data_IF_048499739791
#
_entry.id   IF_048499739791
#
_cell.length_a   1.000
_cell.length_b   1.000
_cell.length_c   1.000
_cell.angle_alpha   90.00
_cell.angle_beta   90.00
_cell.angle_gamma   90.00
#
_symmetry.space_group_name_H-M   'P 1'
#
loop_
_entity.id
_entity.type
_entity.pdbx_description
1 polymer ?
#
# COMPACT_ATOMS: atom_id res chain seq x y z
N UNK A 1 24.85 -2.07 -16.59
CA UNK A 1 24.06 -2.62 -15.80
C UNK A 1 23.99 -2.06 -14.55
N UNK A 2 22.69 -0.71 -14.44
CA UNK A 2 22.75 -0.29 -13.06
C UNK A 2 22.42 -1.30 -11.73
N UNK A 3 22.53 -1.26 -10.46
CA UNK A 3 21.91 -1.84 -9.39
C UNK A 3 21.01 -2.11 -9.41
N UNK A 4 20.56 -0.72 -9.68
CA UNK A 4 18.62 -0.86 -9.90
C UNK A 4 17.99 -1.82 -10.98
N UNK A 5 18.09 -1.61 -11.88
CA UNK A 5 18.03 -2.31 -13.05
C UNK A 5 18.51 -4.15 -12.51
N UNK A 6 19.17 -4.48 -12.49
CA UNK A 6 19.47 -5.86 -11.22
C UNK A 6 18.63 -5.83 -10.25
N UNK A 7 18.07 -4.94 -9.53
CA UNK A 7 17.22 -5.68 -8.43
C UNK A 7 15.58 -5.57 -9.31
N UNK A 8 15.75 -4.64 -10.53
CA UNK A 8 13.85 -4.51 -10.82
C UNK A 8 13.96 -5.92 -11.24
N UNK A 9 15.03 -5.98 -12.20
CA UNK A 9 15.03 -7.61 -12.38
C UNK A 9 14.33 -8.76 -12.05
N UNK A 10 15.83 -8.93 -10.45
CA UNK A 10 15.18 -9.91 -9.41
C UNK A 10 13.94 -9.95 -9.25
N UNK A 11 13.57 -8.47 -9.01
CA UNK A 11 12.50 -8.44 -7.93
C UNK A 11 11.01 -8.85 -8.88
N UNK A 12 11.02 -8.30 -10.29
CA UNK A 12 10.08 -9.20 -10.95
C UNK A 12 9.95 -10.64 -10.91
N UNK A 13 11.31 -11.65 -11.72
CA UNK A 13 11.36 -12.40 -11.38
C UNK A 13 10.95 -13.26 -10.25
N UNK A 14 11.21 -12.83 -8.97
CA UNK A 14 10.97 -13.62 -7.48
C UNK A 14 9.26 -13.17 -7.87
N UNK A 15 8.70 -11.90 -7.98
CA UNK A 15 7.05 -11.75 -8.18
C UNK A 15 6.84 -12.31 -8.92
N UNK A 16 7.32 -12.82 -10.60
CA UNK A 16 6.48 -13.85 -11.17
C UNK A 16 6.20 -15.39 -10.50
N UNK A 17 7.74 -15.71 -9.76
CA UNK A 17 7.71 -16.95 -9.26
C UNK A 17 7.08 -17.31 -8.15
N UNK A 18 6.39 -16.43 -7.64
CA UNK A 18 5.68 -16.45 -6.54
C UNK A 18 4.01 -16.30 -6.99
N UNK A 19 3.89 -15.83 -7.92
CA UNK A 19 2.23 -15.58 -8.64
C UNK A 19 2.42 -17.23 -8.71
N UNK A 20 3.14 -17.46 -9.87
CA UNK A 20 3.25 -19.22 -10.09
C UNK A 20 2.95 -20.16 -9.09
N UNK A 21 3.75 -19.97 -8.56
CA UNK A 21 3.36 -20.84 -7.73
C UNK A 21 2.15 -21.17 -6.52
N UNK A 22 1.82 -19.58 -6.47
CA UNK A 22 0.31 -19.65 -5.75
C UNK A 22 -1.10 -19.21 -6.67
N UNK A 23 -0.78 -19.97 -7.71
CA UNK A 23 -2.15 -19.96 -8.96
C UNK A 23 -2.83 -20.76 -8.20
N UNK A 24 -3.18 -21.78 -6.89
CA UNK A 24 -4.23 -22.33 -6.11
C UNK A 24 -5.06 -21.27 -5.71
N UNK A 25 -5.77 -22.11 -6.01
CA UNK A 25 -7.66 -21.13 -6.03
C UNK A 25 -8.02 -21.55 -4.50
N UNK A 26 -8.48 -20.49 -3.65
CA UNK A 26 -8.95 -20.19 -2.65
C UNK A 26 -10.56 -19.45 -2.72
N UNK A 27 -11.15 -20.37 -1.99
CA UNK A 27 -12.79 -19.43 -1.90
C UNK A 27 -12.04 -18.39 -0.56
N UNK A 28 -12.93 -17.30 -1.46
CA UNK A 28 -12.92 -15.83 -0.57
C UNK A 28 -14.60 -15.63 -0.34
N UNK A 29 -14.70 -15.79 0.94
CA UNK A 29 -16.32 -14.93 1.71
C UNK A 29 -15.84 -13.97 1.46
N UNK A 30 -17.54 -13.19 0.73
CA UNK A 30 -17.44 -11.98 0.78
C UNK A 30 -18.17 -11.59 1.30
N UNK A 31 -18.57 -10.03 2.11
CA UNK A 31 -18.86 -9.25 2.76
C UNK A 31 -20.61 -9.55 2.43
N UNK A 32 -20.68 -10.12 1.06
CA UNK A 32 -22.13 -9.63 0.59
C UNK A 32 -22.49 -11.19 -0.60
N UNK A 33 -23.19 -11.89 -0.65
CA UNK A 33 -23.24 -12.45 -2.33
C UNK A 33 -22.84 -14.09 -1.52
N UNK A 34 -22.35 -14.78 -2.68
CA UNK A 34 -21.78 -16.51 -2.57
C UNK A 34 -20.45 -16.27 -2.70
N UNK A 35 -19.79 -17.19 -1.71
CA UNK A 35 -18.11 -17.39 -1.87
C UNK A 35 -17.48 -17.37 -3.71
N UNK A 36 -16.23 -16.75 -3.27
CA UNK A 36 -15.90 -16.45 -5.08
C UNK A 36 -14.81 -17.23 -5.13
N UNK A 37 -14.42 -18.40 -5.75
CA UNK A 37 -12.92 -18.55 -6.01
C UNK A 37 -12.09 -17.57 -6.71
N UNK A 38 -10.48 -17.30 -6.05
CA UNK A 38 -9.68 -16.64 -6.40
C UNK A 38 -8.17 -17.20 -6.96
N UNK A 39 -7.29 -16.95 -7.22
CA UNK A 39 -5.71 -17.48 -7.35
C UNK A 39 -5.43 -17.34 -5.92
N UNK A 40 -4.76 -17.74 -4.61
CA UNK A 40 -4.60 -16.86 -3.81
C UNK A 40 -3.04 -15.80 -3.78
N UNK A 41 -2.71 -15.81 -5.23
CA UNK A 41 -1.63 -15.06 -5.08
C UNK A 41 -2.30 -13.14 -5.72
N UNK A 42 -3.62 -13.67 -6.01
CA UNK A 42 -4.28 -11.96 -6.36
C UNK A 42 -5.33 -11.55 -4.96
N UNK A 43 -5.44 -12.57 -3.92
CA UNK A 43 -5.82 -12.06 -2.76
C UNK A 43 -4.84 -11.46 -1.84
N UNK A 44 -3.59 -12.24 -1.64
CA UNK A 44 -2.69 -11.16 -1.54
C UNK A 44 -2.33 -9.91 -1.70
N UNK A 45 -2.36 -10.07 -3.47
CA UNK A 45 -1.80 -9.10 -3.93
C UNK A 45 -2.75 -7.37 -3.58
N UNK A 46 -3.90 -8.00 -3.89
CA UNK A 46 -5.12 -7.14 -3.30
C UNK A 46 -4.96 -6.31 -1.85
N UNK A 47 -4.95 -7.67 -0.72
CA UNK A 47 -4.77 -7.22 0.02
C UNK A 47 -3.27 -6.22 0.58
N UNK A 48 -2.59 -6.32 0.44
CA UNK A 48 -1.34 -5.42 0.35
C UNK A 48 -1.48 -4.31 -0.73
N UNK A 49 -2.17 -3.90 -1.89
CA UNK A 49 -2.83 -2.94 -2.58
C UNK A 49 -3.29 -2.36 -1.53
N UNK A 50 -4.44 -2.60 -0.84
CA UNK A 50 -5.31 -1.84 0.29
C UNK A 50 -4.52 -1.77 1.46
N UNK A 51 -3.78 -2.03 1.81
CA UNK A 51 -2.86 -1.80 2.78
C UNK A 51 -1.48 -0.41 2.81
N UNK A 52 -1.29 -0.60 1.43
CA UNK A 52 -0.38 0.62 0.94
C UNK A 52 -1.04 1.72 0.44
N UNK A 53 -2.60 1.63 -0.03
CA UNK A 53 -3.06 2.96 -0.14
C UNK A 53 -3.59 3.14 1.41
N UNK A 54 -3.67 2.48 1.98
CA UNK A 54 -4.40 2.58 3.10
C UNK A 54 -3.07 3.64 4.15
N UNK A 55 -2.45 3.08 4.19
CA UNK A 55 -0.49 3.79 4.87
C UNK A 55 -0.42 4.88 4.01
N UNK A 56 -0.44 5.04 2.36
CA UNK A 56 -0.37 6.27 1.94
C UNK A 56 -0.78 7.38 2.25
N UNK A 57 -2.46 7.16 2.42
CA UNK A 57 -3.63 7.98 2.22
C UNK A 57 -3.09 8.82 4.16
N UNK A 58 -2.72 7.98 4.77
CA UNK A 58 -2.33 7.67 6.01
C UNK A 58 -0.92 9.06 6.29
N UNK A 59 -0.12 9.10 5.29
CA UNK A 59 0.88 9.45 5.62
C UNK A 59 0.85 11.06 4.78
N UNK A 60 0.26 11.07 3.78
CA UNK A 60 -0.21 12.14 3.04
C UNK A 60 -1.32 12.88 3.75
N UNK A 61 -2.31 12.02 4.71
CA UNK A 61 -3.08 13.33 5.70
C UNK A 61 -2.54 14.17 6.70
N UNK A 62 -1.34 12.74 7.28
CA UNK A 62 -0.43 14.22 8.30
C UNK A 62 0.21 14.79 7.98
N UNK A 63 0.94 14.40 6.51
CA UNK A 63 1.82 15.81 5.96
C UNK A 63 1.43 17.35 5.55
N UNK A 64 0.16 17.00 5.66
CA UNK A 64 -0.99 18.28 5.10
C UNK A 64 -1.55 18.79 6.17
N UNK A 65 -1.77 18.32 7.43
CA UNK A 65 -2.50 19.02 8.67
C UNK A 65 -0.80 18.78 9.53
N UNK A 66 0.08 18.74 9.10
CA UNK A 66 1.69 19.11 10.02
C UNK A 66 1.96 20.90 9.60
N UNK A 67 1.28 21.38 8.26
CA UNK A 67 1.65 22.26 7.79
C UNK A 67 0.87 23.55 8.56
N UNK A 68 -0.77 23.36 8.93
CA UNK A 68 -0.95 24.37 9.77
C UNK A 68 -0.80 24.14 11.30
N UNK A 69 0.70 24.50 11.71
CA UNK A 69 0.97 25.43 12.62
C UNK A 69 0.82 26.49 12.46
N UNK A 70 -0.10 27.18 13.53
CA UNK A 70 -0.62 28.62 13.04
C UNK A 70 0.75 29.20 13.41
N UNK A 71 1.33 30.75 12.65
CA UNK A 71 1.92 30.94 13.26
C UNK A 71 1.89 31.78 14.19
N UNK A 72 3.56 31.24 14.81
CA UNK A 72 2.87 32.54 16.08
C UNK A 72 3.70 33.24 15.55
N UNK A 73 2.37 34.62 14.86
CA UNK A 73 2.24 35.53 15.04
C UNK A 73 1.53 35.95 15.81
N UNK A 74 1.62 37.61 17.12
CA UNK A 74 0.40 37.80 17.65
C UNK A 74 0.72 36.86 19.16
N UNK A 75 2.01 37.37 19.35
CA UNK A 75 2.24 37.50 20.77
C UNK A 75 2.64 39.09 21.12
N UNK A 76 2.02 39.88 20.88
CA UNK A 76 2.57 41.57 20.36
C UNK A 76 1.92 41.50 22.48
N UNK A 77 3.12 41.24 23.17
CA UNK A 77 2.91 42.47 24.12
C UNK A 77 2.78 43.66 24.39
N UNK A 78 1.43 44.52 24.75
CA UNK A 78 1.38 45.84 25.23
C UNK A 78 2.02 46.10 26.59
N UNK A 79 3.12 46.65 26.41
CA UNK A 79 3.73 47.56 27.38
C UNK A 79 4.37 47.10 28.74
#
# INVERSE_FOLDING_TARGET
MSTRSVLLIIGSLLAMLFVSQNLDSVEVSLLWGRPVEAPLALVIGAAFLVGVLAGSGLVLGRFRRGTDKPSTEEMHWPE
#
